data_IF_834871615145
#
_entry.id   IF_834871615145
#
_cell.length_a   1.000
_cell.length_b   1.000
_cell.length_c   1.000
_cell.angle_alpha   90.00
_cell.angle_beta   90.00
_cell.angle_gamma   90.00
#
_symmetry.space_group_name_H-M   'P 1'
#
loop_
_entity.id
_entity.type
_entity.pdbx_description
1 polymer ?
#
# COMPACT_ATOMS: atom_id res chain seq x y z
N UNK A 1 -28.62 -43.50 3.88
CA UNK A 1 -29.08 -42.08 5.15
C UNK A 1 -29.23 -40.78 4.11
N UNK A 2 -30.02 -40.28 3.87
CA UNK A 2 -30.42 -38.87 3.11
C UNK A 2 -29.67 -37.84 3.61
N UNK A 3 -28.29 -37.25 2.89
CA UNK A 3 -27.40 -36.16 3.58
C UNK A 3 -27.84 -35.17 2.59
N UNK A 4 -28.22 -34.70 3.68
CA UNK A 4 -28.95 -32.64 3.55
C UNK A 4 -27.94 -32.29 3.16
N UNK A 5 -28.46 -31.62 1.73
CA UNK A 5 -27.62 -30.52 1.41
C UNK A 5 -27.78 -29.43 2.26
N UNK A 6 -27.23 -29.30 3.24
CA UNK A 6 -26.87 -27.87 4.20
C UNK A 6 -26.26 -27.24 3.47
N UNK A 7 -26.15 -25.64 2.88
CA UNK A 7 -25.28 -25.09 2.42
C UNK A 7 -23.86 -24.50 3.51
N UNK A 8 -23.31 -25.49 3.58
CA UNK A 8 -22.36 -24.65 4.96
C UNK A 8 -21.21 -23.73 4.88
N UNK A 9 -21.39 -22.65 5.45
CA UNK A 9 -20.31 -21.82 4.93
C UNK A 9 -18.42 -22.29 4.98
N UNK A 10 -18.03 -21.70 4.02
CA UNK A 10 -16.56 -22.07 3.58
C UNK A 10 -15.29 -22.35 4.49
N UNK A 11 -15.97 -21.77 6.23
CA UNK A 11 -14.82 -21.75 7.21
C UNK A 11 -14.94 -23.11 7.99
N UNK A 12 -16.03 -23.76 7.77
CA UNK A 12 -16.19 -24.85 9.01
C UNK A 12 -14.92 -26.00 8.13
N UNK A 13 -14.36 -26.70 9.09
CA UNK A 13 -13.36 -27.30 9.42
C UNK A 13 -13.78 -28.81 9.30
N UNK A 14 -14.55 -29.54 7.93
CA UNK A 14 -14.99 -30.73 7.56
C UNK A 14 -13.53 -31.52 7.82
N UNK A 15 -12.43 -31.70 8.39
CA UNK A 15 -11.41 -32.86 8.03
C UNK A 15 -11.50 -33.95 9.29
N UNK A 16 -12.25 -33.86 9.90
CA UNK A 16 -12.90 -35.32 10.95
C UNK A 16 -14.24 -35.63 10.28
N UNK A 17 -14.79 -35.09 9.50
CA UNK A 17 -16.18 -35.61 8.47
C UNK A 17 -15.56 -36.39 7.54
N UNK A 18 -14.15 -35.80 7.16
CA UNK A 18 -13.57 -36.73 5.58
C UNK A 18 -12.73 -37.42 6.08
N UNK A 19 -11.93 -37.03 6.97
CA UNK A 19 -11.39 -38.62 7.88
C UNK A 19 -12.11 -39.53 8.20
N UNK A 20 -13.38 -39.40 8.69
CA UNK A 20 -14.47 -40.56 8.80
C UNK A 20 -14.50 -41.49 7.48
N UNK A 21 -14.53 -40.47 6.90
CA UNK A 21 -14.93 -41.63 5.24
C UNK A 21 -13.75 -41.93 4.36
N UNK A 22 -12.43 -41.16 4.73
CA UNK A 22 -11.44 -41.86 4.46
C UNK A 22 -11.44 -43.34 5.04
N UNK A 23 -11.39 -43.47 6.23
CA UNK A 23 -11.46 -44.36 6.99
C UNK A 23 -12.24 -45.49 6.77
N UNK A 24 -13.29 -45.76 6.16
CA UNK A 24 -14.56 -46.72 5.77
C UNK A 24 -13.69 -47.13 4.51
N UNK A 25 -13.14 -45.93 3.85
CA UNK A 25 -12.57 -46.88 2.50
C UNK A 25 -11.45 -47.06 2.40
N UNK A 26 -10.69 -47.36 3.67
CA UNK A 26 -9.13 -47.61 4.21
C UNK A 26 -8.27 -47.16 3.62
N UNK A 27 -8.66 -45.79 3.54
CA UNK A 27 -7.15 -44.59 3.35
C UNK A 27 -6.63 -44.53 4.68
N UNK A 28 -5.57 -43.45 4.71
CA UNK A 28 -4.84 -43.04 5.74
C UNK A 28 -5.63 -41.69 5.93
N UNK A 29 -6.00 -41.33 7.26
CA UNK A 29 -6.55 -40.40 7.91
C UNK A 29 -5.68 -39.10 7.41
N UNK A 30 -5.81 -37.80 6.71
CA UNK A 30 -5.23 -36.90 6.87
C UNK A 30 -5.21 -35.95 7.88
N UNK A 31 -4.23 -35.56 7.90
CA UNK A 31 -3.51 -35.00 9.24
C UNK A 31 -4.07 -33.17 8.92
N UNK A 32 -4.68 -32.74 10.39
CA UNK A 32 -5.41 -31.47 10.36
C UNK A 32 -4.36 -30.74 9.90
N UNK A 33 -5.17 -29.29 10.06
CA UNK A 33 -4.40 -28.09 9.86
C UNK A 33 -2.98 -28.18 9.91
N UNK A 34 -2.07 -28.60 8.66
CA UNK A 34 -0.44 -28.24 9.45
C UNK A 34 -0.52 -26.79 9.79
N UNK A 35 -0.18 -26.93 11.04
CA UNK A 35 0.99 -25.17 11.77
C UNK A 35 1.94 -25.18 10.74
N UNK A 36 1.79 -24.50 10.10
CA UNK A 36 2.59 -23.87 8.90
C UNK A 36 4.22 -23.24 10.28
N UNK A 37 5.11 -24.37 9.62
CA UNK A 37 5.95 -24.28 10.56
C UNK A 37 7.19 -23.75 9.69
N UNK A 38 7.42 -22.16 10.36
CA UNK A 38 7.70 -20.82 9.85
C UNK A 38 9.48 -21.80 9.93
N UNK A 39 10.18 -22.38 10.59
CA UNK A 39 11.42 -22.88 10.91
C UNK A 39 11.70 -23.85 9.62
N UNK A 40 10.74 -24.76 9.08
CA UNK A 40 10.88 -25.47 7.57
C UNK A 40 10.76 -24.66 6.32
N UNK A 41 10.09 -23.51 6.47
CA UNK A 41 10.09 -22.41 5.17
C UNK A 41 11.25 -22.62 4.48
N UNK A 42 11.23 -22.40 3.58
CA UNK A 42 12.30 -21.37 2.43
C UNK A 42 12.79 -20.53 2.84
N UNK A 43 13.73 -20.12 2.75
CA UNK A 43 14.38 -18.68 3.28
C UNK A 43 13.71 -17.60 2.53
N UNK A 44 13.56 -17.05 0.93
CA UNK A 44 12.60 -16.56 0.75
C UNK A 44 11.18 -16.11 1.69
N UNK A 45 10.38 -17.48 1.63
CA UNK A 45 9.18 -17.22 2.85
C UNK A 45 9.74 -16.62 3.69
N UNK A 46 10.33 -16.75 4.75
CA UNK A 46 10.99 -16.70 6.16
C UNK A 46 10.86 -15.14 5.99
N UNK A 47 11.52 -14.58 5.07
CA UNK A 47 11.63 -13.21 4.72
C UNK A 47 10.77 -12.62 4.30
N UNK A 48 9.72 -13.00 3.47
CA UNK A 48 8.51 -12.43 3.59
C UNK A 48 7.90 -12.13 4.63
N UNK A 49 7.17 -13.25 5.28
CA UNK A 49 6.68 -13.42 6.59
C UNK A 49 7.57 -12.19 8.02
N UNK A 50 8.70 -12.38 7.28
CA UNK A 50 9.25 -11.03 8.51
C UNK A 50 8.62 -9.81 8.09
N UNK A 51 9.25 -9.43 6.54
CA UNK A 51 8.44 -8.28 5.97
C UNK A 51 7.34 -8.02 6.35
N UNK A 52 5.98 -9.23 6.23
CA UNK A 52 4.60 -8.79 6.20
C UNK A 52 4.76 -8.45 7.71
N UNK A 53 5.04 -8.98 8.54
CA UNK A 53 4.80 -9.00 10.54
C UNK A 53 5.45 -7.22 10.50
N UNK A 54 6.36 -6.67 9.94
CA UNK A 54 6.81 -5.05 10.34
C UNK A 54 5.84 -4.70 9.27
N UNK A 55 5.67 -4.80 8.22
CA UNK A 55 4.23 -3.79 7.52
C UNK A 55 3.01 -3.82 8.51
N UNK A 56 2.55 -5.49 9.16
CA UNK A 56 1.37 -5.01 9.93
C UNK A 56 1.29 -4.69 11.01
N UNK A 57 2.76 -4.50 11.56
CA UNK A 57 3.07 -3.91 13.05
C UNK A 57 2.87 -2.08 12.70
N UNK A 58 3.39 -1.97 11.60
CA UNK A 58 3.56 -0.07 11.33
C UNK A 58 2.29 -0.04 10.91
N UNK A 59 1.70 -0.72 10.00
CA UNK A 59 0.06 -0.16 10.17
C UNK A 59 -0.69 -0.01 11.19
N UNK A 60 -0.69 -0.98 12.34
CA UNK A 60 -1.12 -0.81 13.68
C UNK A 60 -0.87 0.31 14.35
N UNK A 61 0.04 0.74 14.46
CA UNK A 61 0.84 1.64 15.29
C UNK A 61 0.31 2.96 14.67
N UNK A 62 0.30 3.15 13.26
CA UNK A 62 -0.34 4.69 12.14
C UNK A 62 -1.87 4.36 12.34
N UNK A 63 -2.42 3.35 13.20
CA UNK A 63 -4.15 3.75 13.10
C UNK A 63 -4.09 4.02 14.66
N UNK A 64 -3.55 3.28 15.58
CA UNK A 64 -3.67 3.55 16.83
C UNK A 64 -2.88 5.33 16.91
N UNK A 65 -1.77 5.92 16.47
CA UNK A 65 -1.56 7.27 16.40
C UNK A 65 -2.09 7.82 15.75
N UNK A 66 -2.95 7.53 14.68
CA UNK A 66 -3.74 8.57 13.42
C UNK A 66 -4.66 9.43 14.93
N UNK A 67 -5.30 8.73 15.68
CA UNK A 67 -6.26 9.96 16.51
C UNK A 67 -5.67 10.76 17.25
N UNK A 68 -4.38 10.35 17.45
CA UNK A 68 -3.77 11.38 18.78
C UNK A 68 -2.68 12.24 17.55
N UNK A 69 -2.54 11.93 16.89
CA UNK A 69 -1.76 12.53 15.90
C UNK A 69 -2.86 14.18 15.09
N UNK A 70 -4.05 13.38 15.11
CA UNK A 70 -5.00 13.78 13.97
C UNK A 70 -5.27 15.55 15.04
N UNK A 71 -5.73 14.98 16.69
CA UNK A 71 -6.10 16.07 17.34
C UNK A 71 -5.50 17.11 17.79
N UNK A 72 -5.79 18.19 17.01
CA UNK A 72 -5.51 19.41 17.16
C UNK A 72 -6.02 20.21 18.66
N UNK A 73 -7.09 19.57 19.07
CA UNK A 73 -7.84 20.05 20.19
C UNK A 73 -7.09 19.93 21.63
N UNK A 74 -7.01 21.21 21.95
CA UNK A 74 -6.88 21.30 23.71
C UNK A 74 -7.38 20.09 24.82
N UNK A 75 -6.78 19.85 24.71
CA UNK A 75 -7.33 18.62 26.03
C UNK A 75 -8.18 19.60 27.31
N UNK A 76 -9.44 19.23 27.07
CA UNK A 76 -10.59 19.88 27.57
C UNK A 76 -10.22 19.53 29.21
N UNK A 77 -9.60 19.98 29.97
CA UNK A 77 -8.98 19.77 31.59
C UNK A 77 -10.68 19.54 32.13
N UNK A 78 -11.31 18.83 32.63
CA UNK A 78 -12.13 18.26 33.12
C UNK A 78 -11.69 18.50 34.62
N UNK A 79 -11.44 19.19 35.64
CA UNK A 79 -11.32 18.88 37.15
C UNK A 79 -12.02 17.88 37.52
N UNK A 80 -11.32 16.93 37.96
CA UNK A 80 -12.38 15.95 38.98
C UNK A 80 -12.08 14.32 38.77
N UNK A 81 -11.52 14.01 37.43
CA UNK A 81 -12.30 12.45 36.52
C UNK A 81 -10.68 12.18 36.23
N UNK A 82 -9.56 11.79 37.05
CA UNK A 82 -9.00 10.64 36.59
C UNK A 82 -9.65 9.19 35.94
N UNK A 83 -9.55 9.35 34.73
CA UNK A 83 -10.16 8.13 34.26
C UNK A 83 -9.12 8.14 33.01
N UNK A 84 -8.19 6.43 33.36
CA UNK A 84 -7.39 5.84 32.17
C UNK A 84 -8.03 5.50 31.29
N UNK A 85 -7.49 5.82 29.95
CA UNK A 85 -7.72 6.04 28.56
C UNK A 85 -8.42 7.44 27.84
N UNK A 86 -7.79 8.40 28.43
CA UNK A 86 -7.71 9.93 27.46
C UNK A 86 -6.86 9.85 26.29
N UNK A 87 -7.22 10.36 25.23
CA UNK A 87 -6.66 10.66 24.64
C UNK A 87 -5.27 11.38 24.66
N UNK A 88 -4.01 10.55 24.73
CA UNK A 88 -3.00 11.92 25.24
C UNK A 88 -2.77 12.51 23.67
N UNK A 89 -3.04 14.18 23.81
CA UNK A 89 -2.87 15.03 22.44
C UNK A 89 -1.47 14.71 22.30
N UNK A 90 -0.46 14.17 21.22
CA UNK A 90 0.92 14.33 20.82
C UNK A 90 0.92 15.62 20.83
N UNK A 91 2.37 15.91 21.07
CA UNK A 91 2.80 17.07 21.18
C UNK A 91 3.55 17.51 19.46
N UNK A 92 3.94 18.40 19.24
CA UNK A 92 4.29 18.79 17.86
C UNK A 92 5.77 18.27 17.69
N UNK A 93 6.70 17.92 18.63
CA UNK A 93 7.50 17.19 18.14
C UNK A 93 7.91 15.74 18.42
N UNK A 94 6.52 15.06 19.35
CA UNK A 94 6.33 13.69 18.86
C UNK A 94 5.78 13.15 17.68
N UNK A 95 4.71 13.88 17.33
CA UNK A 95 4.35 13.97 15.67
C UNK A 95 5.41 13.94 14.44
N UNK A 96 6.38 15.13 15.18
CA UNK A 96 7.63 14.90 13.85
C UNK A 96 8.09 13.22 13.89
N UNK A 97 8.49 13.14 15.24
CA UNK A 97 9.33 11.81 15.99
C UNK A 97 8.32 10.72 15.04
N UNK A 98 6.94 11.02 15.10
CA UNK A 98 6.38 9.53 14.42
C UNK A 98 6.31 9.51 13.27
N UNK A 99 6.38 10.78 12.45
CA UNK A 99 6.27 11.05 10.73
C UNK A 99 7.81 10.76 10.34
N UNK A 100 8.93 10.76 11.11
CA UNK A 100 10.61 10.23 10.58
C UNK A 100 10.87 9.29 11.32
N UNK A 101 10.12 8.51 12.15
CA UNK A 101 9.94 6.74 12.31
C UNK A 101 9.38 6.12 11.18
N UNK A 102 8.09 6.58 10.90
CA UNK A 102 6.95 5.89 9.73
C UNK A 102 7.65 5.97 8.35
N UNK A 103 8.54 7.00 7.60
CA UNK A 103 9.19 7.25 6.42
C UNK A 103 10.26 6.28 6.86
N UNK A 104 10.90 6.23 7.72
CA UNK A 104 12.25 5.72 7.90
C UNK A 104 12.09 3.71 7.68
N UNK A 105 11.01 3.74 8.71
CA UNK A 105 10.44 2.34 8.34
C UNK A 105 9.71 1.88 7.05
N UNK A 106 9.03 2.73 6.20
CA UNK A 106 8.58 2.00 4.76
C UNK A 106 9.88 2.46 4.10
N UNK A 107 10.55 2.89 3.74
CA UNK A 107 12.25 3.04 3.00
C UNK A 107 12.50 1.58 3.50
N UNK A 108 12.58 1.11 4.60
CA UNK A 108 13.63 -0.04 4.71
C UNK A 108 12.58 -0.90 4.49
N UNK A 109 11.43 -1.40 4.82
CA UNK A 109 10.26 -2.39 4.03
C UNK A 109 10.61 -2.15 2.33
N UNK A 110 10.67 -1.00 1.89
CA UNK A 110 10.96 -0.89 0.56
C UNK A 110 12.45 -1.52 0.45
N UNK A 111 13.28 -1.05 0.63
CA UNK A 111 14.32 -1.82 0.21
C UNK A 111 14.69 -3.11 0.78
N UNK A 112 13.88 -3.88 1.33
CA UNK A 112 13.42 -4.85 1.85
C UNK A 112 12.94 -5.49 0.61
N UNK A 113 11.79 -5.33 0.09
CA UNK A 113 10.92 -5.89 -0.74
C UNK A 113 11.86 -5.97 -1.91
N UNK A 114 12.47 -4.53 -2.66
CA UNK A 114 13.65 -4.66 -3.50
C UNK A 114 14.94 -5.74 -3.42
N UNK A 115 15.53 -6.26 -2.25
CA UNK A 115 16.21 -7.02 -2.16
C UNK A 115 15.60 -8.50 -2.37
N UNK A 116 14.65 -8.51 -1.92
CA UNK A 116 13.67 -10.17 -1.78
C UNK A 116 13.38 -10.16 -3.55
N UNK A 117 12.80 -9.15 -4.26
CA UNK A 117 12.78 -9.49 -5.77
C UNK A 117 13.71 -9.34 -6.65
N UNK A 118 15.38 -9.17 -6.20
CA UNK A 118 16.44 -9.18 -6.94
C UNK A 118 17.19 -10.62 -6.55
N UNK A 119 16.54 -11.25 -5.18
CA UNK A 119 17.30 -12.03 -5.11
C UNK A 119 16.14 -13.21 -5.98
N UNK A 120 15.09 -13.39 -6.05
CA UNK A 120 13.77 -14.26 -7.12
C UNK A 120 14.31 -14.25 -8.72
N UNK A 121 14.84 -12.70 -8.97
CA UNK A 121 15.10 -12.71 -10.03
C UNK A 121 16.52 -13.78 -10.62
N UNK A 122 17.23 -13.49 -9.43
CA UNK A 122 19.16 -14.21 -9.37
C UNK A 122 18.55 -15.87 -9.40
N UNK A 123 17.14 -16.15 -8.77
CA UNK A 123 16.87 -17.37 -8.55
C UNK A 123 16.47 -17.72 -9.73
N UNK A 124 15.54 -16.99 -10.52
CA UNK A 124 14.98 -16.90 -12.45
C UNK A 124 16.31 -17.50 -13.03
N UNK A 125 17.14 -16.53 -12.87
CA UNK A 125 18.73 -16.44 -14.09
C UNK A 125 19.20 -17.74 -13.90
N UNK A 126 19.47 -17.99 -12.24
CA UNK A 126 20.28 -19.17 -12.13
C UNK A 126 19.32 -20.53 -12.60
N UNK A 127 18.01 -20.86 -12.11
CA UNK A 127 17.41 -22.17 -12.85
C UNK A 127 17.59 -21.99 -14.24
N UNK A 128 16.97 -20.98 -15.38
CA UNK A 128 16.91 -20.85 -16.54
C UNK A 128 18.57 -21.27 -17.17
N UNK A 129 19.35 -20.87 -16.49
CA UNK A 129 20.74 -21.00 -16.72
C UNK A 129 21.12 -22.62 -16.59
N UNK A 130 20.34 -23.47 -15.39
CA UNK A 130 21.20 -24.72 -14.81
C UNK A 130 20.20 -25.19 -16.18
N UNK A 131 18.67 -25.32 -16.25
CA UNK A 131 18.24 -25.71 -17.51
C UNK A 131 18.62 -26.08 -18.59
N UNK A 132 19.11 -24.31 -18.95
CA UNK A 132 19.79 -24.43 -20.32
C UNK A 132 20.85 -25.41 -20.75
N UNK A 133 21.85 -25.37 -19.60
CA UNK A 133 23.12 -26.80 -19.62
C UNK A 133 22.51 -27.69 -19.13
N UNK A 134 21.83 -28.31 -18.80
CA UNK A 134 21.50 -29.47 -18.31
C UNK A 134 20.55 -30.29 -20.19
N UNK A 135 19.94 -29.49 -19.95
CA UNK A 135 19.07 -30.27 -21.34
C UNK A 135 19.80 -28.94 -23.05
N UNK A 136 20.30 -28.13 -22.80
CA UNK A 136 20.52 -27.85 -24.32
C UNK A 136 22.26 -27.70 -24.45
N UNK A 137 22.74 -29.05 -23.02
CA UNK A 137 23.65 -29.11 -24.63
C UNK A 137 23.89 -30.16 -25.50
N UNK A 138 24.50 -29.76 -26.27
CA UNK A 138 24.15 -30.38 -27.55
C UNK A 138 24.25 -31.84 -28.26
N UNK A 139 24.74 -32.73 -26.82
CA UNK A 139 24.37 -34.02 -27.51
C UNK A 139 22.99 -34.24 -27.29
N UNK A 140 21.88 -33.30 -26.29
CA UNK A 140 20.69 -33.39 -26.55
C UNK A 140 19.72 -33.40 -27.75
N UNK A 141 20.53 -32.05 -28.01
CA UNK A 141 19.86 -32.29 -29.89
C UNK A 141 19.78 -32.59 -31.10
N UNK A 142 21.35 -33.46 -30.93
CA UNK A 142 22.04 -34.75 -31.79
C UNK A 142 20.97 -35.58 -31.84
N UNK A 143 20.52 -36.17 -30.46
CA UNK A 143 19.21 -37.43 -29.65
C UNK A 143 18.18 -37.18 -30.47
N UNK A 144 17.57 -35.62 -30.72
CA UNK A 144 16.86 -35.36 -31.22
C UNK A 144 16.33 -35.76 -32.38
N UNK A 145 17.55 -35.31 -33.21
CA UNK A 145 17.54 -35.35 -34.77
C UNK A 145 17.45 -36.72 -35.08
N UNK A 146 18.20 -37.65 -34.18
CA UNK A 146 18.51 -38.85 -34.72
C UNK A 146 16.87 -39.74 -34.56
N UNK A 147 16.10 -39.40 -33.70
CA UNK A 147 14.75 -40.04 -33.04
C UNK A 147 13.78 -39.83 -34.37
N UNK A 148 13.87 -39.02 -35.58
CA UNK A 148 13.16 -38.54 -36.74
C UNK A 148 11.68 -37.91 -36.59
N UNK A 149 11.70 -37.31 -35.22
CA UNK A 149 10.68 -36.68 -34.32
C UNK A 149 11.13 -34.94 -34.76
N UNK A 150 10.81 -34.39 -35.87
CA UNK A 150 11.23 -32.90 -36.40
C UNK A 150 10.78 -31.86 -35.86
N UNK A 151 9.75 -31.95 -34.45
CA UNK A 151 9.29 -30.76 -33.22
C UNK A 151 9.68 -31.49 -32.15
N UNK A 152 10.90 -30.47 -31.90
CA UNK A 152 10.48 -29.74 -30.58
C UNK A 152 9.61 -30.66 -29.12
N UNK A 153 10.21 -32.03 -29.59
CA UNK A 153 9.35 -32.43 -27.78
C UNK A 153 10.87 -32.53 -26.75
N UNK A 154 10.48 -31.02 -26.29
CA UNK A 154 11.40 -30.77 -24.72
C UNK A 154 11.35 -32.35 -24.27
N UNK A 155 12.17 -32.98 -23.61
CA UNK A 155 12.06 -34.65 -22.97
C UNK A 155 11.09 -34.09 -21.51
N UNK A 156 10.36 -34.93 -21.51
CA UNK A 156 9.04 -34.79 -20.67
C UNK A 156 9.53 -34.46 -19.31
N UNK A 157 10.47 -34.47 -18.83
CA UNK A 157 11.53 -34.30 -17.95
C UNK A 157 12.01 -32.37 -17.43
N UNK A 158 12.64 -32.18 -19.21
CA UNK A 158 12.81 -31.11 -19.25
C UNK A 158 11.54 -29.77 -18.93
N UNK A 159 10.27 -30.21 -19.85
CA UNK A 159 8.96 -29.86 -19.34
C UNK A 159 7.92 -30.07 -18.10
N UNK A 160 8.78 -30.77 -17.45
CA UNK A 160 8.00 -31.33 -16.17
C UNK A 160 9.05 -30.09 -15.05
N UNK A 161 10.35 -29.79 -15.06
CA UNK A 161 11.32 -29.42 -14.43
C UNK A 161 11.08 -27.77 -14.32
N UNK A 162 11.10 -27.43 -16.02
CA UNK A 162 10.64 -25.83 -16.22
C UNK A 162 9.27 -25.77 -15.69
N UNK A 163 7.99 -26.37 -15.65
CA UNK A 163 6.90 -25.98 -15.28
C UNK A 163 6.66 -25.96 -13.73
N UNK A 164 7.30 -26.74 -12.85
CA UNK A 164 7.43 -26.58 -11.44
C UNK A 164 8.84 -25.48 -10.91
N UNK A 165 9.47 -24.84 -12.45
CA UNK A 165 9.91 -23.68 -12.13
C UNK A 165 9.34 -22.52 -12.15
N UNK A 166 8.34 -22.31 -13.24
CA UNK A 166 7.26 -21.53 -13.74
C UNK A 166 6.25 -20.96 -12.53
N UNK A 167 5.82 -22.44 -12.07
CA UNK A 167 4.47 -22.95 -10.60
C UNK A 167 5.18 -21.92 -9.44
N UNK A 168 6.51 -21.98 -9.26
CA UNK A 168 7.32 -21.16 -7.98
C UNK A 168 7.26 -19.69 -8.20
N UNK A 169 8.16 -19.83 -9.44
CA UNK A 169 8.08 -18.16 -10.01
C UNK A 169 6.65 -17.18 -9.62
N UNK A 170 4.93 -18.04 -10.26
CA UNK A 170 4.25 -16.91 -10.13
C UNK A 170 3.29 -17.55 -9.05
N UNK A 171 4.08 -18.29 -7.72
CA UNK A 171 3.23 -17.75 -6.44
C UNK A 171 4.22 -16.69 -6.11
N UNK A 172 5.69 -16.15 -6.07
CA UNK A 172 6.40 -15.75 -5.44
C UNK A 172 6.69 -14.36 -5.84
N UNK A 173 5.83 -14.34 -7.12
CA UNK A 173 5.40 -12.61 -7.76
C UNK A 173 4.43 -12.25 -6.86
N UNK A 174 2.94 -13.11 -6.58
CA UNK A 174 1.99 -13.13 -6.55
C UNK A 174 2.02 -12.88 -4.60
N UNK A 175 3.50 -13.48 -3.89
CA UNK A 175 3.35 -12.91 -2.53
C UNK A 175 4.23 -11.26 -2.56
N UNK A 176 4.88 -11.02 -3.69
CA UNK A 176 6.03 -9.85 -4.10
C UNK A 176 5.04 -8.89 -4.11
N UNK A 177 4.19 -8.95 -4.83
CA UNK A 177 2.87 -8.02 -5.41
C UNK A 177 2.15 -7.80 -3.73
N UNK A 178 1.42 -9.07 -3.29
CA UNK A 178 0.82 -8.50 -2.15
C UNK A 178 1.72 -7.88 -1.09
N UNK A 179 3.06 -8.04 -0.91
CA UNK A 179 3.71 -6.97 0.07
C UNK A 179 3.81 -5.86 -0.29
N UNK A 180 3.94 -5.36 -1.41
CA UNK A 180 3.85 -4.04 -2.21
C UNK A 180 2.32 -3.65 -2.32
N UNK A 181 1.38 -3.67 -2.29
CA UNK A 181 0.34 -3.80 -2.26
C UNK A 181 -0.25 -3.34 -0.47
N UNK A 182 0.04 -4.12 0.44
CA UNK A 182 -0.04 -3.50 1.91
C UNK A 182 0.74 -2.79 1.58
N UNK A 183 2.30 -2.36 1.61
CA UNK A 183 2.79 -1.34 1.52
C UNK A 183 2.35 0.43 1.31
N UNK A 184 1.94 -0.09 -0.08
CA UNK A 184 1.34 0.99 -0.67
C UNK A 184 0.29 1.81 -0.15
N UNK A 185 -0.72 0.21 0.89
CA UNK A 185 -1.84 1.10 2.16
C UNK A 185 -1.18 1.83 2.96
N UNK A 186 -0.12 1.34 3.60
CA UNK A 186 0.22 2.22 4.83
C UNK A 186 0.97 3.14 4.20
N UNK A 187 1.64 3.56 3.11
CA UNK A 187 2.19 5.01 2.56
C UNK A 187 1.03 6.02 2.11
N UNK A 188 -0.23 5.51 1.79
CA UNK A 188 -1.17 5.93 1.71
C UNK A 188 -1.75 6.82 3.18
N UNK A 189 -1.97 5.53 3.84
CA UNK A 189 -2.29 6.01 5.16
C UNK A 189 -1.82 6.81 5.71
N UNK A 190 -0.14 7.15 5.77
CA UNK A 190 0.60 8.02 6.23
C UNK A 190 0.27 9.24 5.43
N UNK A 191 0.40 9.19 4.14
CA UNK A 191 0.26 10.72 3.49
C UNK A 191 -1.34 11.10 3.60
N UNK A 192 -2.36 10.64 3.72
CA UNK A 192 -3.88 11.00 4.21
C UNK A 192 -3.81 11.96 5.62
N UNK A 193 -2.67 11.12 6.43
CA UNK A 193 -2.38 11.94 7.92
C UNK A 193 -1.47 13.43 8.15
N UNK A 194 -0.81 13.14 7.05
CA UNK A 194 0.42 14.69 6.82
C UNK A 194 -0.64 15.70 6.13
N UNK A 195 -1.02 15.00 4.92
CA UNK A 195 -1.87 15.92 4.13
C UNK A 195 -2.97 16.64 5.02
N UNK A 196 -3.61 15.64 6.02
CA UNK A 196 -4.36 16.52 6.64
C UNK A 196 -4.26 17.50 8.00
N UNK A 197 -2.55 17.16 8.55
CA UNK A 197 -1.73 17.77 9.73
C UNK A 197 -1.39 19.55 8.35
N UNK A 198 -0.90 19.21 7.58
CA UNK A 198 -0.44 20.18 6.09
C UNK A 198 -1.60 21.04 6.22
N UNK A 199 -2.75 20.71 5.66
CA UNK A 199 -3.51 21.61 5.36
C UNK A 199 -4.37 22.18 6.21
N UNK A 200 -4.47 21.68 7.93
CA UNK A 200 -4.70 22.38 9.65
C UNK A 200 -3.72 23.01 9.30
N UNK A 201 -2.39 23.32 9.18
CA UNK A 201 -1.41 24.50 9.77
C UNK A 201 -1.74 25.07 8.45
N UNK A 202 -1.90 25.44 7.21
CA UNK A 202 -2.29 25.95 6.39
C UNK A 202 -3.38 26.83 6.14
N UNK A 203 -4.58 26.12 7.15
CA UNK A 203 -5.60 27.25 7.55
C UNK A 203 -5.47 27.90 8.33
N UNK A 204 -4.14 27.40 9.51
CA UNK A 204 -4.42 28.15 10.59
C UNK A 204 -3.95 29.76 10.33
N UNK A 205 -2.29 29.38 9.36
CA UNK A 205 -1.68 30.32 9.12
C UNK A 205 -2.76 31.47 8.21
N UNK A 206 -3.36 31.02 7.57
CA UNK A 206 -4.52 31.99 6.84
C UNK A 206 -5.25 32.26 7.44
N UNK A 207 -5.86 31.94 8.71
CA UNK A 207 -6.46 32.14 9.65
C UNK A 207 -5.68 33.14 10.64
N UNK A 208 -4.74 33.27 11.04
CA UNK A 208 -4.05 34.21 11.62
C UNK A 208 -3.16 35.38 10.60
N UNK A 209 -3.02 35.23 9.56
CA UNK A 209 -2.74 36.35 8.92
C UNK A 209 -3.99 37.50 8.03
N UNK A 210 -5.24 36.42 8.10
CA UNK A 210 -6.24 37.29 7.88
C UNK A 210 -7.07 37.78 8.99
N UNK A 211 -6.90 39.43 9.64
CA UNK A 211 -7.46 39.91 10.19
C UNK A 211 -8.84 39.45 10.60
N UNK A 212 -9.42 39.44 11.40
CA UNK A 212 -10.94 39.53 11.44
C UNK A 212 -11.54 40.77 11.17
N UNK A 213 -11.67 40.84 9.57
CA UNK A 213 -12.30 42.13 9.15
C UNK A 213 -13.31 42.16 9.59
N UNK A 214 -14.36 41.52 10.33
CA UNK A 214 -15.66 41.46 10.90
C UNK A 214 -15.78 41.26 12.71
N UNK A 215 -14.76 41.90 13.12
CA UNK A 215 -15.10 41.72 14.50
C UNK A 215 -14.30 42.96 14.94
N UNK A 216 -13.71 43.75 14.51
CA UNK A 216 -13.57 45.34 14.98
C UNK A 216 -14.93 46.15 14.88
N UNK A 217 -16.36 45.29 14.49
CA UNK A 217 -17.56 46.25 14.49
C UNK A 217 -18.26 45.34 15.29
N UNK A 218 -17.55 45.84 16.63
CA UNK A 218 -18.81 45.56 18.02
C UNK A 218 -18.33 46.35 19.35
N UNK A 219 -17.19 46.89 18.74
CA UNK A 219 -16.58 47.72 20.63
C UNK A 219 -17.60 48.42 20.41
N UNK A 220 -18.94 48.89 20.69
CA UNK A 220 -19.47 49.96 20.92
C UNK A 220 -18.97 50.42 22.54
N UNK A 221 -18.25 52.05 22.38
CA UNK A 221 -18.81 52.25 24.10
C UNK A 221 -20.15 52.53 24.42
N UNK A 222 -20.36 51.80 25.43
CA UNK A 222 -21.61 52.34 26.63
C UNK A 222 -21.80 53.57 26.40
N UNK A 223 -23.03 54.26 25.72
CA UNK A 223 -22.97 55.45 25.76
C UNK A 223 -22.22 56.64 26.19
N UNK A 224 -22.29 57.33 24.71
CA UNK A 224 -22.31 58.94 24.31
C UNK A 224 -22.48 59.67 25.14
N UNK A 225 -24.31 59.32 25.77
CA UNK A 225 -25.15 60.07 26.72
C UNK A 225 -24.43 60.23 28.23
N UNK A 226 -23.14 59.65 28.43
CA UNK A 226 -22.58 59.57 30.06
C UNK A 226 -21.78 60.50 30.24
N UNK A 227 -20.95 61.12 28.94
CA UNK A 227 -19.73 61.69 28.75
C UNK A 227 -20.36 62.94 28.81
N UNK A 228 -21.33 63.33 27.66
CA UNK A 228 -21.77 64.53 27.65
C UNK A 228 -23.02 64.94 28.57
N UNK A 229 -23.09 64.48 29.53
CA UNK A 229 -23.91 64.71 30.58
C UNK A 229 -22.75 65.47 31.75
N UNK A 230 -21.77 65.39 31.94
CA UNK A 230 -20.62 66.00 32.66
C UNK A 230 -19.86 67.68 32.95
N UNK A 231 -20.71 68.21 31.57
CA UNK A 231 -19.90 69.22 31.13
C UNK A 231 -20.73 70.57 30.98
N UNK A 232 -22.14 70.40 31.62
CA UNK A 232 -23.34 71.40 31.77
C UNK A 232 -23.79 71.49 32.69
N UNK A 233 -22.85 72.48 33.42
CA UNK A 233 -23.26 73.30 34.42
C UNK A 233 -22.43 74.54 34.52
N UNK A 234 -22.48 75.29 33.67
CA UNK A 234 -22.56 76.83 34.12
C UNK A 234 -22.40 77.84 32.99
N UNK A 235 -23.62 78.80 33.64
CA UNK A 235 -24.32 79.57 32.87
C UNK A 235 -22.95 80.61 31.72
N UNK A 236 -23.51 80.98 30.32
CA UNK A 236 -23.65 82.67 30.80
C UNK A 236 -23.51 82.87 29.37
N UNK A 237 -24.83 83.87 28.86
CA UNK A 237 -24.41 85.05 27.59
C UNK A 237 -23.27 85.31 26.73
N UNK A 238 -24.12 85.50 25.70
CA UNK A 238 -23.80 86.37 24.75
C UNK A 238 -23.36 86.77 23.18
N UNK A 239 -24.47 87.24 22.19
CA UNK A 239 -23.95 87.59 21.61
C UNK A 239 -22.31 87.65 20.71
N UNK A 240 -22.46 87.66 19.28
CA UNK A 240 -21.85 88.55 18.26
C UNK A 240 -21.53 87.98 17.01
N UNK A 241 -21.78 88.37 15.59
CA UNK A 241 -21.05 87.93 14.72
C UNK A 241 -19.21 88.36 14.56
N UNK A 242 -19.06 87.47 13.69
CA UNK A 242 -17.57 87.70 13.14
C UNK A 242 -17.46 86.57 12.31
N UNK A 243 -16.92 87.50 10.82
CA UNK A 243 -16.03 86.42 9.85
C UNK A 243 -14.94 86.30 10.10
N UNK A 244 -14.03 85.14 9.42
CA UNK A 244 -12.46 85.26 8.95
C UNK A 244 -12.00 83.89 8.42
N UNK A 245 -11.73 83.28 7.65
CA UNK A 245 -10.66 82.75 6.78
C UNK A 245 -10.23 81.99 7.67
N UNK A 246 -8.90 80.46 6.84
CA UNK A 246 -7.77 80.57 6.55
C UNK A 246 -7.15 79.39 6.82
N UNK A 247 -6.70 78.64 5.66
CA UNK A 247 -5.86 77.79 6.22
C UNK A 247 -5.41 76.53 6.72
N UNK A 248 -5.81 75.54 6.85
CA UNK A 248 -4.52 74.40 6.55
C UNK A 248 -4.91 72.62 6.65
N UNK A 249 -5.30 72.78 5.08
CA UNK A 249 -4.87 70.92 5.32
C UNK A 249 -3.50 70.42 5.62
N UNK A 250 -3.58 70.54 6.84
CA UNK A 250 -1.72 70.07 7.74
C UNK A 250 -2.44 68.32 7.57
N UNK A 251 -1.93 67.47 6.59
CA UNK A 251 -2.08 66.01 6.73
C UNK A 251 -1.31 65.65 7.97
N UNK A 252 -2.43 65.21 9.46
CA UNK A 252 -1.82 64.94 10.85
C UNK A 252 -2.97 63.33 10.81
N UNK A 253 -2.55 62.82 9.90
CA UNK A 253 -3.27 61.66 9.88
C UNK A 253 -2.07 60.45 10.64
N UNK A 254 -0.99 60.78 11.03
CA UNK A 254 0.28 59.77 11.54
C UNK A 254 0.23 60.18 12.89
N UNK A 255 0.16 60.92 13.91
CA UNK A 255 0.75 61.72 15.14
C UNK A 255 -0.69 60.64 15.94
N UNK A 256 -2.00 61.29 15.44
CA UNK A 256 -3.18 60.76 16.55
C UNK A 256 -3.33 59.42 16.48
N UNK A 257 -2.38 58.37 16.25
CA UNK A 257 -2.49 57.06 16.62
C UNK A 257 -1.99 56.89 18.18
N UNK A 258 -0.72 57.56 18.25
CA UNK A 258 0.15 57.23 19.33
C UNK A 258 0.14 58.25 20.02
N UNK A 259 -1.16 59.17 20.30
CA UNK A 259 -1.40 60.28 21.65
C UNK A 259 -1.60 59.93 22.86
N UNK A 260 -2.00 58.49 22.67
CA UNK A 260 -2.84 57.93 23.71
C UNK A 260 -2.25 56.48 24.13
N UNK A 261 -0.88 56.06 23.47
CA UNK A 261 -0.23 54.60 23.82
C UNK A 261 1.02 55.26 24.50
N UNK A 262 1.09 54.56 26.21
CA UNK A 262 2.09 54.90 27.20
C UNK A 262 3.14 54.29 26.10
N UNK A 263 4.33 54.94 26.37
CA UNK A 263 5.94 54.52 25.83
C UNK A 263 6.46 52.96 26.40
N UNK A 264 5.72 52.49 27.38
CA UNK A 264 5.89 50.82 27.67
C UNK A 264 5.02 50.21 26.34
N UNK A 265 3.63 50.09 26.48
CA UNK A 265 3.00 49.82 25.47
C UNK A 265 3.47 49.85 24.27
N UNK A 266 3.78 50.72 23.74
CA UNK A 266 4.66 50.63 22.07
C UNK A 266 5.77 50.05 22.31
N UNK A 267 6.32 49.80 23.19
CA UNK A 267 7.95 49.10 23.11
C UNK A 267 7.27 47.32 23.64
N UNK A 268 6.13 47.29 24.34
CA UNK A 268 5.31 45.79 24.10
C UNK A 268 4.61 45.50 22.83
N UNK A 269 3.97 46.47 21.95
CA UNK A 269 3.95 46.16 20.28
C UNK A 269 4.88 45.78 20.07
N UNK A 270 6.03 46.68 20.46
CA UNK A 270 7.24 46.55 19.29
C UNK A 270 7.39 44.93 19.06
N UNK A 271 7.78 44.51 20.55
CA UNK A 271 8.01 43.06 20.70
C UNK A 271 7.21 41.85 20.67
N UNK A 272 5.86 42.47 20.75
CA UNK A 272 4.62 41.28 20.58
C UNK A 272 4.81 40.96 18.77
N UNK A 273 4.93 42.34 17.84
CA UNK A 273 5.45 42.40 16.55
C UNK A 273 6.58 41.30 15.91
N UNK A 274 7.89 41.64 16.70
CA UNK A 274 8.76 40.38 16.58
C UNK A 274 8.73 39.38 16.95
N UNK A 275 8.05 38.80 18.07
CA UNK A 275 7.56 37.49 17.97
C UNK A 275 6.56 36.72 17.47
N UNK A 276 5.40 37.87 17.00
CA UNK A 276 4.95 37.19 15.62
C UNK A 276 5.73 36.93 14.82
N UNK A 277 6.32 38.03 14.30
CA UNK A 277 7.57 37.34 12.98
C UNK A 277 8.06 36.21 13.31
N UNK A 278 9.22 36.57 14.33
CA UNK A 278 9.49 34.66 14.40
C UNK A 278 8.79 33.69 14.59
N UNK A 279 7.63 34.04 15.09
CA UNK A 279 6.85 32.58 14.89
C UNK A 279 6.30 32.41 14.09
N UNK A 280 5.84 33.62 13.02
CA UNK A 280 5.72 33.15 11.56
C UNK A 280 6.76 32.45 10.76
N UNK A 281 8.17 32.73 10.92
CA UNK A 281 9.45 32.45 10.22
C UNK A 281 9.22 30.87 10.36
N UNK A 282 9.40 30.18 12.16
CA UNK A 282 9.07 29.21 12.61
C UNK A 282 7.94 28.12 11.92
N UNK A 283 6.66 29.00 11.68
CA UNK A 283 5.32 27.72 11.69
C UNK A 283 5.68 27.93 9.90
N UNK A 284 6.38 28.70 9.15
CA UNK A 284 6.67 28.35 7.55
C UNK A 284 8.11 27.31 7.48
N UNK A 285 8.58 27.55 7.89
CA UNK A 285 9.77 26.58 8.06
C UNK A 285 9.32 25.03 8.14
N UNK A 286 8.10 24.68 9.39
CA UNK A 286 7.61 23.17 9.39
C UNK A 286 6.76 23.19 8.39
N UNK A 287 6.07 24.03 7.71
CA UNK A 287 4.77 23.72 6.83
C UNK A 287 6.14 23.59 5.95
N UNK A 288 7.40 23.96 5.23
CA UNK A 288 7.70 23.72 4.17
C UNK A 288 8.89 22.48 4.57
N UNK A 289 9.33 22.14 6.08
CA UNK A 289 9.32 20.80 6.00
C UNK A 289 8.90 19.64 6.10
N UNK A 290 7.41 20.13 6.04
CA UNK A 290 6.44 18.82 5.90
C UNK A 290 5.74 18.48 4.35
N UNK A 291 6.04 19.86 3.47
CA UNK A 291 5.85 20.10 2.27
C UNK A 291 6.75 18.98 1.34
N UNK A 292 8.14 19.13 1.98
CA UNK A 292 9.14 18.71 1.33
C UNK A 292 8.86 16.91 1.39
N UNK A 293 8.92 16.73 2.64
CA UNK A 293 8.67 15.21 3.27
C UNK A 293 7.44 14.53 2.82
N UNK A 294 5.89 15.44 2.27
CA UNK A 294 5.20 14.66 1.63
C UNK A 294 5.21 14.95 0.06
N UNK A 295 6.36 15.42 -0.25
CA UNK A 295 6.38 15.19 -1.81
C UNK A 295 7.26 13.93 -1.99
N UNK A 296 8.52 13.50 -1.29
CA UNK A 296 9.40 12.50 -0.78
C UNK A 296 8.55 11.09 -0.57
N UNK A 297 7.57 11.03 -0.06
CA UNK A 297 6.58 10.18 0.52
C UNK A 297 5.14 9.67 -1.47
N UNK A 298 5.10 10.94 -1.24
CA UNK A 298 4.31 10.57 -2.64
C UNK A 298 4.92 10.64 -3.74
N UNK A 299 6.53 10.50 -3.87
CA UNK A 299 7.07 10.00 -5.09
C UNK A 299 7.57 8.79 -4.74
N UNK A 300 7.65 8.01 -3.86
CA UNK A 300 7.72 6.54 -3.29
C UNK A 300 6.17 5.88 -3.69
N UNK A 301 5.25 6.88 -3.43
CA UNK A 301 4.03 6.04 -3.20
C UNK A 301 3.76 5.74 -5.05
N UNK A 302 4.03 7.13 -5.94
CA UNK A 302 3.80 6.94 -7.12
C UNK A 302 4.91 5.55 -8.05
N UNK A 303 6.37 5.40 -7.10
CA UNK A 303 6.56 4.49 -7.50
C UNK A 303 6.10 3.11 -7.26
N UNK A 304 5.84 2.81 -6.20
CA UNK A 304 4.72 1.98 -5.64
C UNK A 304 3.55 1.50 -6.89
N UNK A 305 3.40 2.45 -6.62
CA UNK A 305 1.85 1.81 -7.66
C UNK A 305 2.20 1.78 -9.06
N UNK A 306 3.06 2.49 -9.51
CA UNK A 306 3.81 2.33 -11.31
C UNK A 306 4.65 1.12 -11.33
N UNK A 307 4.89 0.37 -10.69
CA UNK A 307 5.47 -0.79 -9.93
C UNK A 307 4.33 -2.45 -9.84
N UNK A 308 3.17 -1.89 -9.05
CA UNK A 308 2.33 -2.53 -8.56
C UNK A 308 1.19 -2.61 -10.26
N UNK A 309 1.23 -1.73 -10.88
CA UNK A 309 0.05 -1.37 -12.23
C UNK A 309 1.38 -2.80 -12.94
N UNK A 310 2.22 -2.41 -12.90
CA UNK A 310 3.53 -3.09 -14.37
C UNK A 310 3.59 -4.70 -13.92
N UNK A 311 3.60 -4.98 -12.27
CA UNK A 311 3.68 -6.40 -11.93
C UNK A 311 1.96 -6.97 -11.42
N UNK A 312 0.93 -6.40 -11.95
CA UNK A 312 -0.42 -6.87 -12.11
C UNK A 312 -0.46 -7.68 -13.33
N UNK A 313 -0.60 -6.48 -14.28
CA UNK A 313 -0.31 -6.89 -16.04
C UNK A 313 0.85 -8.29 -16.09
N UNK A 314 1.69 -8.49 -15.59
CA UNK A 314 2.28 -9.29 -15.94
C UNK A 314 1.37 -10.54 -15.24
N UNK A 315 1.78 -10.43 -13.71
CA UNK A 315 1.02 -11.45 -13.25
C UNK A 315 -0.53 -12.28 -13.44
N UNK A 316 -1.24 -11.22 -14.28
CA UNK A 316 -2.51 -11.28 -15.19
C UNK A 316 -2.14 -12.42 -16.30
N UNK A 317 -1.12 -11.96 -16.77
CA UNK A 317 -0.91 -12.72 -18.04
C UNK A 317 -0.12 -13.90 -17.66
N UNK A 318 0.53 -14.48 -16.46
CA UNK A 318 0.79 -15.68 -15.87
C UNK A 318 -0.19 -16.21 -15.57
N UNK A 319 -1.22 -16.23 -14.91
CA UNK A 319 -2.53 -16.52 -14.63
C UNK A 319 -2.71 -17.41 -15.66
N UNK A 320 -3.42 -16.70 -16.44
CA UNK A 320 -3.89 -16.96 -17.80
C UNK A 320 -3.06 -17.88 -18.65
N UNK A 321 -1.59 -18.06 -18.74
CA UNK A 321 -0.76 -18.75 -19.44
C UNK A 321 -0.57 -20.27 -18.36
N UNK A 322 -0.73 -20.04 -17.18
CA UNK A 322 -1.53 -21.05 -16.15
C UNK A 322 -2.24 -22.00 -16.95
N UNK A 323 -3.58 -21.11 -16.63
CA UNK A 323 -4.69 -21.64 -17.09
C UNK A 323 -4.44 -22.21 -18.29
N UNK A 324 -4.12 -21.99 -19.48
CA UNK A 324 -3.55 -22.46 -20.74
C UNK A 324 -3.03 -23.23 -20.37
N UNK A 325 -1.99 -23.28 -19.55
CA UNK A 325 -0.52 -24.77 -19.54
C UNK A 325 -1.53 -25.88 -18.67
N UNK A 326 -2.14 -25.94 -18.00
CA UNK A 326 -3.08 -26.75 -17.64
C UNK A 326 -4.69 -27.55 -17.82
N UNK A 327 -4.66 -26.69 -18.88
CA UNK A 327 -5.71 -27.29 -19.88
C UNK A 327 -4.90 -27.98 -21.12
N UNK A 328 -3.89 -27.68 -21.65
CA UNK A 328 -2.43 -28.18 -22.65
C UNK A 328 -2.06 -29.75 -22.27
N UNK A 329 -2.10 -29.50 -20.94
CA UNK A 329 -1.32 -30.88 -19.34
C UNK A 329 -2.53 -31.79 -19.76
N UNK A 330 -3.58 -31.04 -19.36
CA UNK A 330 -4.77 -32.02 -19.40
C UNK A 330 -5.44 -32.99 -20.87
N UNK A 331 -5.55 -31.79 -21.56
CA UNK A 331 -5.84 -32.37 -23.09
C UNK A 331 -4.47 -33.58 -23.33
N UNK A 332 -2.89 -33.06 -23.32
CA UNK A 332 -1.86 -33.65 -23.96
C UNK A 332 -2.02 -35.59 -22.89
N UNK A 333 -2.32 -35.49 -21.66
CA UNK A 333 -2.58 -36.58 -20.97
C UNK A 333 -3.71 -37.66 -21.78
N UNK A 334 -4.75 -36.77 -22.23
CA UNK A 334 -6.16 -37.61 -22.53
C UNK A 334 -5.58 -37.92 -24.14
N UNK A 335 -4.53 -37.18 -25.13
CA UNK A 335 -4.63 -37.92 -25.91
C UNK A 335 -2.75 -38.56 -26.23
N UNK A 336 -2.25 -38.87 -24.89
CA UNK A 336 -1.68 -39.80 -24.95
C UNK A 336 -2.32 -40.90 -24.10
N UNK A 337 -3.47 -40.85 -23.42
CA UNK A 337 -3.94 -42.07 -22.90
C UNK A 337 -4.65 -43.24 -24.15
N UNK A 338 -5.05 -41.57 -24.97
CA UNK A 338 -6.02 -42.32 -26.38
C UNK A 338 -4.86 -42.78 -27.28
N UNK A 339 -3.97 -42.07 -27.58
CA UNK A 339 -2.54 -43.46 -28.76
C UNK A 339 -2.32 -44.06 -27.86
N UNK A 340 -2.13 -44.40 -26.74
CA UNK A 340 -1.71 -45.51 -26.10
C UNK A 340 -3.15 -46.77 -26.23
N UNK A 341 -4.49 -46.28 -26.17
CA UNK A 341 -5.10 -47.30 -26.65
C UNK A 341 -5.64 -47.29 -28.10
N UNK A 342 -4.60 -47.06 -29.32
CA UNK A 342 -4.92 -47.06 -30.92
C UNK A 342 -4.09 -48.49 -30.60
N UNK A 343 -4.54 -49.64 -30.88
CA UNK A 343 -3.53 -50.56 -31.67
C UNK A 343 -3.08 -50.22 -32.62
N UNK A 344 -1.82 -50.31 -32.66
CA UNK A 344 -0.81 -50.02 -33.29
C UNK A 344 -1.05 -50.77 -35.04
N UNK A 345 -1.40 -50.12 -35.54
CA UNK A 345 -1.32 -49.90 -37.08
C UNK A 345 -0.31 -50.87 -37.73
N UNK A 346 1.15 -51.30 -37.26
CA UNK A 346 1.72 -52.09 -37.59
C UNK A 346 1.93 -53.39 -36.94
N UNK A 347 0.77 -53.79 -36.33
CA UNK A 347 0.43 -54.91 -35.33
C UNK A 347 -0.83 -55.42 -36.48
N UNK A 348 -1.67 -54.51 -37.19
CA UNK A 348 -2.79 -55.09 -38.27
C UNK A 348 -1.92 -55.04 -39.21
N UNK A 349 -0.55 -54.19 -39.88
CA UNK A 349 -0.39 -54.74 -41.49
C UNK A 349 0.48 -56.21 -41.11
N UNK A 350 1.52 -56.66 -39.86
CA UNK A 350 2.25 -58.14 -39.36
C UNK A 350 1.07 -58.82 -39.79
N UNK A 351 -0.45 -58.94 -38.82
CA UNK A 351 -1.23 -59.97 -38.85
C UNK A 351 -1.76 -60.35 -40.57
N UNK A 352 -1.74 -59.17 -40.93
CA UNK A 352 -2.09 -59.01 -42.75
C UNK A 352 -1.58 -59.62 -43.56
N UNK A 353 -0.12 -59.24 -43.24
CA UNK A 353 0.75 -60.00 -43.91
C UNK A 353 1.15 -61.28 -43.20
N UNK A 354 1.06 -62.05 -42.44
CA UNK A 354 1.42 -62.87 -42.09
C UNK A 354 0.07 -64.02 -42.48
N UNK A 355 -1.31 -63.45 -42.49
CA UNK A 355 -2.19 -64.26 -43.15
C UNK A 355 -2.32 -64.56 -44.30
N UNK A 356 -1.63 -63.44 -45.18
CA UNK A 356 -1.65 -63.60 -46.58
C UNK A 356 -0.79 -64.49 -46.98
N UNK A 357 0.29 -64.73 -46.13
CA UNK A 357 1.41 -65.89 -46.06
C UNK A 357 0.90 -67.19 -45.76
N UNK A 358 0.24 -67.11 -44.72
CA UNK A 358 -0.61 -68.57 -44.43
C UNK A 358 -1.25 -68.84 -45.44
N UNK A 359 -2.03 -67.60 -46.07
CA UNK A 359 -3.34 -68.53 -47.13
C UNK A 359 -2.66 -69.11 -48.37
N UNK A 360 -1.48 -68.13 -48.75
CA UNK A 360 -0.70 -68.74 -49.94
C UNK A 360 0.20 -69.80 -50.07
N UNK A 361 0.37 -69.96 -48.46
CA UNK A 361 0.95 -72.13 -48.89
C UNK A 361 0.09 -73.14 -48.47
N UNK A 362 -1.32 -72.05 -47.72
CA UNK A 362 -2.60 -73.30 -47.74
C UNK A 362 -2.92 -73.58 -48.94
N UNK A 363 -2.83 -72.74 -50.00
CA UNK A 363 -3.35 -72.73 -51.82
C UNK A 363 -2.59 -73.04 -52.28
N UNK A 364 -1.00 -73.26 -51.74
CA UNK A 364 0.01 -73.84 -53.03
C UNK A 364 -0.14 -75.59 -52.19
N UNK A 365 -1.00 -76.08 -50.75
CA UNK A 365 -1.15 -77.24 -50.63
C UNK A 365 -2.52 -77.67 -51.01
N UNK A 366 -3.23 -77.19 -51.61
CA UNK A 366 -4.68 -78.11 -51.93
C UNK A 366 -4.87 -78.03 -53.58
N UNK A 367 -3.91 -77.00 -54.26
CA UNK A 367 -3.50 -77.40 -55.22
C UNK A 367 -2.29 -78.71 -55.82
#
# INVERSE_FOLDING_TARGET
MTVSAASLPPSTDLTSTFNALLSQKGATAVSGKHALDVDTLDGFLKEAYRINSHIASLHKELKDVRQAYLSTAPARRIPGQSAAGKPQVLTDREREDVDVNAKQMIRELNASIRGLDDAEQLRRETDSAIVRKKFGSSLGALASWASGDGASRKTAEHAAAEAQSQQTGMYRDGILWFLRQRLEHCCRTQQDMMESRLSREMEKTRGMLVPPAGDFADFQPTSEKAWMASTSTSASDDNSNGISNDNSIKNDGTTSFTEGLTQEQVQMFEQDNQDMVKHYESTLDKVRSAEQSLVEISELQSLLVNNLTTQSAHIEQLVSDSLATTDNVGGGNKELKKAAQRPSAARYTFFAASGLCAFLVIWDLII
#
